data_IF_147663703576
#
_entry.id   IF_147663703576
#
_cell.length_a   1.000
_cell.length_b   1.000
_cell.length_c   1.000
_cell.angle_alpha   90.00
_cell.angle_beta   90.00
_cell.angle_gamma   90.00
#
_symmetry.space_group_name_H-M   'P 1'
#
loop_
_entity.id
_entity.type
_entity.pdbx_description
1 polymer ?
#
# COMPACT_ATOMS: atom_id res chain seq x y z
N UNK A 1 27.40 10.59 15.05
CA UNK A 1 26.16 9.74 15.28
C UNK A 1 25.53 9.66 13.77
N UNK A 2 26.46 9.08 12.75
CA UNK A 2 26.06 9.11 11.28
C UNK A 2 25.21 7.57 11.49
N UNK A 3 24.32 7.98 11.20
CA UNK A 3 23.03 7.11 10.22
C UNK A 3 22.88 5.82 10.71
N UNK A 4 22.35 5.19 11.54
CA UNK A 4 21.47 4.36 11.77
C UNK A 4 20.24 3.98 10.38
N UNK A 5 20.15 4.78 9.83
CA UNK A 5 18.84 5.04 8.79
C UNK A 5 19.31 4.43 7.25
N UNK A 6 20.47 4.04 6.89
CA UNK A 6 21.10 3.97 5.60
C UNK A 6 20.54 2.46 4.95
N UNK A 7 19.98 1.90 5.65
CA UNK A 7 19.28 0.50 5.23
C UNK A 7 18.63 -0.09 5.29
N UNK A 8 17.67 0.46 6.07
CA UNK A 8 15.96 0.44 6.48
C UNK A 8 14.94 0.72 5.93
N UNK A 9 14.48 -0.08 4.72
CA UNK A 9 13.55 0.59 3.97
C UNK A 9 13.80 1.80 2.74
N UNK A 10 15.27 1.86 2.93
CA UNK A 10 15.58 3.30 2.09
C UNK A 10 15.83 2.93 0.79
N UNK A 11 15.30 3.43 -0.36
CA UNK A 11 16.05 2.83 -1.56
C UNK A 11 17.58 2.69 -1.88
N UNK A 12 18.08 1.54 -1.78
CA UNK A 12 19.50 1.04 -1.64
C UNK A 12 20.08 1.52 -3.06
N UNK A 13 19.77 2.07 -4.19
CA UNK A 13 20.47 2.25 -5.40
C UNK A 13 19.68 3.86 -5.59
N UNK A 14 20.28 4.77 -4.88
CA UNK A 14 20.40 6.23 -5.44
C UNK A 14 21.25 6.55 -6.46
N UNK A 15 20.17 7.06 -7.85
CA UNK A 15 21.02 7.14 -9.11
C UNK A 15 21.94 8.58 -9.10
N UNK A 16 20.92 9.23 -8.85
CA UNK A 16 21.41 11.06 -8.73
C UNK A 16 20.62 11.87 -7.85
N UNK A 17 21.73 13.09 -7.15
CA UNK A 17 20.33 13.46 -6.13
C UNK A 17 20.82 13.25 -4.98
N UNK A 18 20.04 13.18 -3.59
CA UNK A 18 20.51 13.13 -2.27
C UNK A 18 19.38 12.74 -1.57
N UNK A 19 19.47 11.69 -0.49
CA UNK A 19 18.58 11.27 0.23
C UNK A 19 17.79 12.04 0.79
N UNK A 20 16.38 11.96 1.61
CA UNK A 20 15.52 12.72 2.02
C UNK A 20 16.35 13.11 3.51
N UNK A 21 16.67 14.40 3.66
CA UNK A 21 16.82 14.75 4.40
C UNK A 21 16.05 15.67 5.77
N UNK A 22 14.99 16.62 4.89
CA UNK A 22 13.83 17.22 5.46
C UNK A 22 13.08 16.47 5.85
N UNK A 23 12.53 16.68 6.97
CA UNK A 23 11.35 15.99 7.40
C UNK A 23 9.98 15.86 7.12
N UNK A 24 9.96 16.89 5.99
CA UNK A 24 8.77 17.69 4.80
C UNK A 24 8.69 17.97 3.85
N UNK A 25 7.91 17.48 3.02
CA UNK A 25 7.88 17.83 1.05
C UNK A 25 9.24 17.93 0.57
N UNK A 26 9.57 16.47 0.51
CA UNK A 26 10.98 15.89 0.06
C UNK A 26 10.34 15.14 -0.78
N UNK A 27 10.33 14.51 -1.72
CA UNK A 27 10.86 13.18 -2.52
C UNK A 27 11.49 12.71 -3.53
N UNK A 28 11.64 11.43 -3.25
CA UNK A 28 12.91 10.42 -3.88
C UNK A 28 11.89 9.65 -4.61
N UNK A 29 11.91 9.67 -6.34
CA UNK A 29 11.51 9.06 -7.17
C UNK A 29 12.22 8.05 -8.02
N UNK A 30 11.58 7.12 -8.28
CA UNK A 30 12.35 6.18 -9.29
C UNK A 30 11.74 6.99 -10.61
N UNK A 31 12.97 6.58 -11.83
CA UNK A 31 13.12 7.41 -13.06
C UNK A 31 11.74 6.61 -14.13
N UNK A 32 11.62 5.49 -13.54
CA UNK A 32 10.17 5.31 -14.61
C UNK A 32 9.03 6.08 -14.32
N UNK A 33 9.03 6.87 -13.14
CA UNK A 33 7.89 7.96 -13.20
C UNK A 33 7.78 9.34 -13.89
N UNK A 34 9.07 9.08 -14.87
CA UNK A 34 9.81 9.89 -15.77
C UNK A 34 9.69 11.63 -14.93
N UNK A 35 9.48 11.83 -14.17
CA UNK A 35 9.81 12.69 -12.98
C UNK A 35 11.48 13.20 -13.12
N UNK A 36 12.27 14.37 -13.07
CA UNK A 36 13.44 14.79 -12.86
C UNK A 36 13.58 15.37 -11.72
N UNK A 37 15.33 15.42 -11.55
CA UNK A 37 15.99 15.97 -10.03
C UNK A 37 14.99 17.22 -9.99
N UNK A 38 14.59 17.83 -8.98
CA UNK A 38 14.24 19.24 -8.97
C UNK A 38 13.09 19.81 -9.48
N UNK A 39 12.23 18.24 -9.63
CA UNK A 39 10.47 18.76 -9.88
C UNK A 39 9.92 18.80 -9.19
N UNK A 40 8.77 19.29 -9.05
CA UNK A 40 7.31 19.24 -8.09
C UNK A 40 6.51 18.10 -8.64
N UNK A 41 6.08 17.89 -7.24
CA UNK A 41 5.78 16.78 -7.53
C UNK A 41 4.02 17.19 -6.59
N UNK A 42 2.58 16.94 -7.09
CA UNK A 42 1.62 17.37 -5.94
C UNK A 42 1.08 15.96 -5.39
N UNK A 43 0.92 15.75 -4.35
CA UNK A 43 0.57 14.61 -3.79
C UNK A 43 -0.77 15.02 -2.90
N UNK A 44 -1.81 14.61 -3.60
CA UNK A 44 -3.23 15.45 -2.81
C UNK A 44 -3.01 16.69 -2.38
N UNK A 45 -2.75 17.73 -1.48
CA UNK A 45 -2.61 18.82 -0.91
C UNK A 45 -1.41 19.74 -0.84
N UNK A 46 -0.32 18.79 -0.76
CA UNK A 46 1.05 18.87 -0.68
C UNK A 46 1.77 18.97 -1.87
N UNK A 47 2.50 19.78 -2.36
CA UNK A 47 3.82 19.87 -2.97
C UNK A 47 5.09 19.21 -2.96
N UNK A 48 5.68 18.42 -3.22
CA UNK A 48 6.79 17.63 -2.68
C UNK A 48 8.12 17.94 -3.70
N UNK A 49 9.42 18.53 -3.30
CA UNK A 49 10.34 18.76 -4.82
C UNK A 49 10.75 17.28 -4.58
N UNK A 50 11.47 16.77 -5.49
CA UNK A 50 11.92 15.51 -6.00
C UNK A 50 13.88 16.37 -5.96
N UNK A 51 14.26 15.66 -5.01
CA UNK A 51 15.52 15.81 -4.25
C UNK A 51 16.41 14.38 -4.76
N UNK A 52 15.84 13.10 -5.01
CA UNK A 52 16.95 12.18 -5.47
C UNK A 52 15.84 11.33 -6.51
N UNK A 53 16.76 10.66 -7.29
CA UNK A 53 16.24 9.55 -8.30
C UNK A 53 16.46 8.64 -7.87
N UNK A 54 15.60 7.38 -8.08
CA UNK A 54 16.32 5.85 -7.99
C UNK A 54 16.06 4.77 -9.34
N UNK A 55 16.92 4.26 -9.41
CA UNK A 55 16.30 2.90 -10.23
C UNK A 55 16.00 1.47 -10.14
N UNK A 56 15.03 1.24 -10.86
CA UNK A 56 14.34 -0.28 -10.80
C UNK A 56 13.74 -0.42 -9.29
N UNK A 57 13.53 0.65 -8.55
CA UNK A 57 12.50 0.72 -7.26
C UNK A 57 10.72 0.45 -7.67
N UNK A 58 10.66 -0.35 -8.11
CA UNK A 58 8.87 -0.67 -8.50
C UNK A 58 7.93 -1.35 -7.26
N UNK A 59 6.78 -1.14 -7.20
CA UNK A 59 5.55 -2.32 -6.23
C UNK A 59 5.70 -3.46 -7.00
N UNK A 60 5.39 -4.39 -5.76
CA UNK A 60 4.65 -5.64 -6.32
C UNK A 60 3.96 -6.10 -7.69
N UNK A 61 3.19 -4.98 -7.84
CA UNK A 61 2.67 -4.88 -9.10
C UNK A 61 3.49 -4.17 -10.33
N UNK A 62 4.40 -3.50 -10.41
CA UNK A 62 5.33 -3.17 -11.31
C UNK A 62 4.81 -2.02 -11.62
N UNK A 63 4.63 -0.80 -10.36
CA UNK A 63 4.41 0.37 -10.52
C UNK A 63 5.59 1.03 -9.85
N UNK A 64 6.33 2.31 -10.74
CA UNK A 64 7.26 3.00 -10.07
C UNK A 64 6.89 3.48 -8.59
N UNK A 65 7.60 3.30 -7.98
CA UNK A 65 7.81 3.81 -6.48
C UNK A 65 8.46 5.46 -6.02
N UNK A 66 7.77 6.27 -5.63
CA UNK A 66 7.97 7.28 -4.81
C UNK A 66 8.42 7.42 -3.63
N UNK A 67 9.02 8.08 -2.68
CA UNK A 67 9.61 7.34 -1.13
C UNK A 67 9.04 8.97 -0.73
N UNK A 68 8.54 9.51 0.39
CA UNK A 68 8.04 10.64 1.03
C UNK A 68 8.90 10.35 2.56
N UNK A 69 8.07 11.26 3.27
CA UNK A 69 9.02 11.30 4.42
C UNK A 69 7.42 10.56 5.11
N UNK A 70 7.76 10.32 6.12
CA UNK A 70 6.76 9.10 6.99
C UNK A 70 5.51 10.08 7.09
N UNK A 71 6.00 10.93 8.12
CA UNK A 71 5.01 12.05 8.07
C UNK A 71 3.73 12.80 7.23
N UNK A 72 4.62 13.13 6.01
CA UNK A 72 3.91 13.38 4.98
C UNK A 72 3.28 12.07 4.31
N UNK A 73 4.06 11.28 4.38
CA UNK A 73 2.70 10.12 3.97
C UNK A 73 1.50 9.74 4.89
N UNK A 74 1.91 9.82 6.19
CA UNK A 74 0.87 9.44 6.95
C UNK A 74 -0.18 10.44 7.04
N UNK A 75 0.10 12.31 6.89
CA UNK A 75 -0.92 13.00 6.33
C UNK A 75 -1.60 12.85 4.82
N UNK A 76 -1.01 12.41 3.90
CA UNK A 76 -1.62 12.45 2.64
C UNK A 76 -2.48 10.76 2.74
N UNK A 77 -2.51 10.03 3.52
CA UNK A 77 -2.85 8.38 3.21
C UNK A 77 -4.27 8.60 4.53
N UNK A 78 -3.99 9.58 5.35
CA UNK A 78 -5.24 9.55 6.30
C UNK A 78 -6.43 11.15 6.13
N UNK A 79 -5.71 11.86 4.72
CA UNK A 79 -6.42 13.52 5.18
C UNK A 79 -7.51 13.24 4.44
N UNK A 80 -8.61 13.25 5.24
CA UNK A 80 -10.22 13.76 5.15
C UNK A 80 -10.23 14.83 4.41
N UNK A 81 -11.68 14.59 3.58
CA UNK A 81 -11.93 16.04 2.98
C UNK A 81 -12.62 17.21 4.07
N UNK A 82 -11.93 18.29 4.60
CA UNK A 82 -12.26 19.14 5.22
C UNK A 82 -14.02 18.73 5.73
N UNK A 83 -14.70 18.77 4.48
CA UNK A 83 -16.55 18.43 5.10
C UNK A 83 -16.70 17.40 5.85
N UNK A 84 -15.93 15.81 5.65
CA UNK A 84 -15.66 14.80 6.07
C UNK A 84 -15.36 14.94 7.51
N UNK A 85 -14.13 15.43 7.97
CA UNK A 85 -13.57 16.42 9.05
C UNK A 85 -15.12 16.71 9.91
N UNK A 86 -15.34 17.91 9.50
CA UNK A 86 -15.96 18.78 10.09
C UNK A 86 -17.69 17.70 10.47
N UNK A 87 -17.95 16.73 9.60
CA UNK A 87 -18.78 15.77 9.63
C UNK A 87 -18.90 15.02 10.73
N UNK A 88 -17.78 13.97 10.76
CA UNK A 88 -17.34 13.56 11.87
C UNK A 88 -16.97 14.24 13.45
N UNK A 89 -16.13 15.28 13.21
CA UNK A 89 -16.46 16.39 14.32
C UNK A 89 -17.88 17.13 14.85
N UNK A 90 -18.90 17.03 14.47
CA UNK A 90 -19.69 17.27 14.96
C UNK A 90 -20.89 16.37 15.27
N UNK A 91 -20.70 14.69 14.53
CA UNK A 91 -21.24 13.91 15.55
C UNK A 91 -20.41 13.28 16.61
N UNK A 92 -18.97 13.12 16.66
CA UNK A 92 -18.52 12.83 18.04
C UNK A 92 -19.20 14.12 18.76
N UNK A 93 -19.32 15.53 18.52
CA UNK A 93 -19.51 16.66 19.70
C UNK A 93 -21.30 16.35 19.56
N UNK A 94 -21.99 15.61 18.85
CA UNK A 94 -23.37 15.46 19.15
C UNK A 94 -23.69 14.19 19.90
N UNK A 95 -22.74 13.49 20.07
CA UNK A 95 -22.66 11.77 20.77
C UNK A 95 -22.89 12.09 22.55
N UNK A 96 -23.89 11.64 22.80
CA UNK A 96 -23.79 12.01 24.44
C UNK A 96 -22.64 11.26 25.18
N UNK A 97 -22.32 10.18 24.77
CA UNK A 97 -20.95 8.96 25.10
C UNK A 97 -19.98 10.08 25.47
N UNK A 98 -19.68 11.05 24.66
CA UNK A 98 -18.73 12.18 24.52
C UNK A 98 -18.89 13.41 24.90
N UNK A 99 -20.06 13.82 24.57
CA UNK A 99 -20.15 15.14 25.22
C UNK A 99 -21.40 14.65 26.61
N UNK A 100 -20.28 14.73 27.51
CA UNK A 100 -21.10 14.93 29.08
C UNK A 100 -20.63 16.31 29.75
N UNK A 101 -21.37 16.65 30.70
CA UNK A 101 -21.41 17.84 31.26
C UNK A 101 -20.12 17.49 32.50
N UNK A 102 -20.01 16.33 33.10
CA UNK A 102 -19.65 15.93 34.51
C UNK A 102 -18.01 16.01 33.78
N UNK A 103 -17.92 16.10 32.59
CA UNK A 103 -16.35 15.73 31.68
C UNK A 103 -16.40 16.22 30.78
N UNK A 104 -15.87 17.59 30.84
CA UNK A 104 -15.84 18.67 29.44
C UNK A 104 -14.50 18.10 28.58
N UNK A 105 -13.34 17.62 29.48
CA UNK A 105 -12.06 18.02 28.58
C UNK A 105 -12.19 15.91 28.11
N UNK A 106 -13.30 15.03 28.16
CA UNK A 106 -13.40 13.99 27.63
C UNK A 106 -14.18 14.24 25.85
N UNK A 107 -14.22 14.96 25.63
CA UNK A 107 -14.91 15.62 24.17
C UNK A 107 -13.57 16.31 23.08
N UNK A 108 -12.83 17.12 23.95
CA UNK A 108 -11.89 17.62 23.49
C UNK A 108 -10.69 16.47 23.31
N UNK A 109 -10.41 15.64 24.39
CA UNK A 109 -9.41 14.64 24.27
C UNK A 109 -10.06 13.74 23.05
N UNK A 110 -10.96 13.46 22.90
CA UNK A 110 -11.49 12.34 21.68
C UNK A 110 -11.62 13.34 20.44
N UNK A 111 -11.58 14.17 20.50
CA UNK A 111 -11.44 14.96 19.00
C UNK A 111 -10.14 14.84 18.31
N UNK A 112 -8.91 15.50 19.61
CA UNK A 112 -7.79 15.36 19.49
C UNK A 112 -6.89 14.03 19.16
N UNK A 113 -8.05 13.24 19.65
CA UNK A 113 -7.42 11.91 19.08
C UNK A 113 -7.89 11.47 17.83
N UNK A 114 -8.95 11.64 17.37
CA UNK A 114 -9.34 11.20 16.10
C UNK A 114 -8.49 12.14 15.00
N UNK A 115 -8.27 13.37 15.27
CA UNK A 115 -6.94 14.20 14.47
C UNK A 115 -5.61 13.87 14.39
N UNK A 116 -5.14 12.49 14.94
CA UNK A 116 -3.81 12.12 15.76
C UNK A 116 -3.63 11.05 14.68
N UNK A 117 -3.32 11.04 13.02
CA UNK A 117 -3.26 9.93 12.37
C UNK A 117 -1.40 9.04 12.24
N UNK A 118 -0.94 8.94 13.25
CA UNK A 118 -0.03 8.27 13.73
C UNK A 118 0.31 7.00 13.39
N UNK A 119 -0.45 5.99 12.55
CA UNK A 119 -0.96 4.85 12.28
C UNK A 119 0.92 4.71 11.46
N UNK A 120 1.26 3.72 11.28
CA UNK A 120 2.61 3.04 10.85
C UNK A 120 1.75 1.35 10.19
N UNK A 121 1.86 0.99 8.77
CA UNK A 121 1.21 0.08 8.42
C UNK A 121 1.91 -0.78 8.46
N UNK A 122 3.45 -0.62 8.53
CA UNK A 122 4.74 -1.79 8.65
C UNK A 122 5.85 -1.08 8.92
N UNK A 123 6.75 -1.97 10.08
CA UNK A 123 8.01 -1.61 10.53
C UNK A 123 8.96 -2.54 9.94
N UNK A 124 10.09 -1.68 9.30
CA UNK A 124 10.93 -3.14 8.64
C UNK A 124 12.08 -3.16 9.94
N UNK A 125 12.32 -4.26 10.68
CA UNK A 125 13.74 -4.58 11.39
C UNK A 125 14.92 -4.98 10.71
N UNK A 126 16.07 -4.22 10.78
CA UNK A 126 17.49 -4.83 10.73
C UNK A 126 17.73 -5.84 11.66
N UNK A 127 18.18 -7.30 11.76
CA UNK A 127 18.82 -7.75 13.07
C UNK A 127 20.27 -7.41 12.62
N UNK A 128 21.14 -7.28 14.38
CA UNK A 128 22.49 -7.17 13.92
C UNK A 128 23.09 -8.81 13.15
N UNK A 129 24.25 -8.86 13.13
CA UNK A 129 24.93 -9.67 13.02
C UNK A 129 25.16 -10.80 14.00
N UNK A 130 24.82 -11.89 14.36
CA UNK A 130 24.70 -13.05 14.96
C UNK A 130 23.18 -13.32 15.26
N UNK A 131 22.27 -12.64 15.19
CA UNK A 131 20.86 -12.86 15.33
C UNK A 131 19.97 -13.36 14.82
N UNK A 132 19.34 -14.23 15.42
CA UNK A 132 18.45 -15.36 14.79
C UNK A 132 17.13 -14.21 14.41
N UNK A 133 16.72 -14.73 12.66
CA UNK A 133 15.36 -14.03 12.47
C UNK A 133 13.98 -14.50 13.11
N UNK A 134 14.19 -15.93 13.22
CA UNK A 134 13.12 -17.03 13.87
C UNK A 134 12.63 -16.69 15.48
N UNK A 135 13.99 -16.79 15.88
CA UNK A 135 13.92 -16.01 17.64
C UNK A 135 13.48 -14.86 17.44
N UNK A 136 13.93 -13.63 16.91
CA UNK A 136 13.41 -12.62 17.50
C UNK A 136 12.12 -12.36 17.12
N UNK A 137 11.61 -12.83 15.82
CA UNK A 137 10.39 -12.89 15.14
C UNK A 137 9.14 -13.67 16.18
N UNK A 138 9.70 -14.63 16.73
CA UNK A 138 9.10 -15.59 18.21
C UNK A 138 8.88 -14.56 19.28
N UNK A 139 9.74 -13.93 19.69
CA UNK A 139 9.77 -12.86 20.91
C UNK A 139 8.77 -11.76 20.60
N UNK A 140 8.79 -11.17 18.91
CA UNK A 140 8.22 -10.13 19.42
C UNK A 140 6.54 -10.26 18.98
N UNK A 141 6.24 -11.28 18.33
CA UNK A 141 4.94 -12.30 18.04
C UNK A 141 3.97 -12.12 19.40
N UNK A 142 5.01 -12.46 20.71
CA UNK A 142 4.41 -12.42 21.80
C UNK A 142 3.72 -11.29 21.93
N UNK A 143 3.94 -10.03 21.30
CA UNK A 143 3.61 -8.92 21.39
C UNK A 143 2.05 -8.68 20.72
N UNK A 144 0.84 -8.94 21.92
CA UNK A 144 -0.54 -9.37 20.87
C UNK A 144 -1.49 -8.20 20.05
N UNK A 145 -0.23 -7.21 19.80
CA UNK A 145 -0.95 -6.48 18.57
C UNK A 145 -0.16 -6.46 17.05
N UNK A 146 0.99 -7.45 17.19
CA UNK A 146 1.80 -7.26 15.91
C UNK A 146 1.93 -8.46 15.63
N UNK A 147 1.86 -8.59 13.89
CA UNK A 147 2.04 -9.62 13.62
C UNK A 147 3.33 -9.61 12.54
N UNK A 148 4.08 -10.32 12.82
CA UNK A 148 5.56 -10.86 12.40
C UNK A 148 5.92 -11.69 11.01
N UNK A 149 6.50 -11.20 10.39
CA UNK A 149 6.87 -12.46 8.73
C UNK A 149 8.17 -11.84 9.00
N UNK A 150 9.10 -13.11 8.86
CA UNK A 150 10.15 -13.11 8.21
C UNK A 150 10.68 -12.94 6.84
N UNK A 151 11.79 -12.33 6.26
CA UNK A 151 12.00 -12.15 4.72
C UNK A 151 11.22 -13.61 4.18
N UNK A 152 11.48 -14.47 4.24
CA UNK A 152 11.26 -15.46 3.70
C UNK A 152 9.82 -16.02 3.65
N UNK A 153 9.48 -15.85 4.62
CA UNK A 153 8.00 -15.65 4.75
C UNK A 153 7.44 -14.69 4.05
N UNK A 154 7.96 -13.59 3.60
CA UNK A 154 7.08 -12.13 3.33
C UNK A 154 7.23 -12.51 1.95
N UNK A 155 8.06 -13.13 1.59
CA UNK A 155 8.46 -13.54 0.05
C UNK A 155 7.50 -14.75 -0.02
N UNK A 156 7.45 -15.69 0.30
CA UNK A 156 6.61 -16.63 0.01
C UNK A 156 5.22 -16.14 0.05
N UNK A 157 4.46 -15.34 0.67
CA UNK A 157 3.48 -14.64 0.71
C UNK A 157 3.03 -13.89 -0.57
N UNK A 158 4.03 -13.07 -0.75
CA UNK A 158 4.04 -12.15 -2.13
C UNK A 158 3.82 -12.83 -3.59
N UNK A 159 4.81 -13.88 -3.33
CA UNK A 159 4.79 -15.12 -4.49
C UNK A 159 3.44 -15.75 -5.19
N UNK A 160 3.09 -16.15 -3.66
CA UNK A 160 1.54 -16.68 -3.69
C UNK A 160 0.16 -16.30 -3.95
N UNK A 161 0.71 -15.00 -3.42
CA UNK A 161 -0.46 -14.05 -3.86
C UNK A 161 -0.34 -13.91 -5.40
N UNK A 162 0.63 -12.95 -6.28
CA UNK A 162 0.63 -12.97 -7.43
C UNK A 162 0.47 -14.46 -8.02
N UNK A 163 0.48 -15.40 -8.02
CA UNK A 163 0.09 -16.49 -8.66
C UNK A 163 -1.10 -16.63 -8.89
N UNK A 164 -1.93 -16.88 -7.19
CA UNK A 164 -3.36 -16.94 -7.33
C UNK A 164 -4.49 -15.97 -7.78
N UNK A 165 -4.03 -14.63 -7.65
CA UNK A 165 -4.34 -13.82 -8.67
C UNK A 165 -4.53 -13.91 -10.11
N UNK A 166 -3.12 -14.44 -10.65
CA UNK A 166 -2.57 -14.70 -12.09
C UNK A 166 -3.50 -16.28 -12.60
N UNK A 167 -3.57 -17.08 -11.66
CA UNK A 167 -4.28 -18.24 -11.60
C UNK A 167 -6.10 -18.38 -11.58
N UNK A 168 -6.63 -17.21 -11.22
CA UNK A 168 -8.21 -16.82 -10.94
C UNK A 168 -8.48 -16.20 -12.38
N UNK A 169 -7.52 -15.14 -12.86
CA UNK A 169 -7.77 -14.26 -14.27
C UNK A 169 -7.39 -15.73 -15.51
N UNK A 170 -6.83 -16.52 -15.29
CA UNK A 170 -6.41 -17.75 -16.25
C UNK A 170 -7.59 -18.45 -15.96
N UNK A 171 -7.77 -19.05 -15.27
CA UNK A 171 -9.06 -19.75 -14.61
C UNK A 171 -10.29 -18.92 -15.31
N UNK A 172 -10.92 -18.18 -15.01
CA UNK A 172 -11.92 -17.21 -15.64
C UNK A 172 -11.46 -16.67 -17.36
N UNK A 173 -10.71 -16.95 -18.19
CA UNK A 173 -10.70 -17.17 -19.60
C UNK A 173 -10.62 -18.37 -19.96
N UNK A 174 -10.13 -19.20 -19.25
CA UNK A 174 -10.53 -20.72 -19.63
C UNK A 174 -11.97 -21.28 -19.82
N UNK A 175 -12.96 -20.11 -18.88
CA UNK A 175 -14.00 -20.97 -18.95
C UNK A 175 -14.61 -19.83 -19.93
N UNK A 176 -14.56 -18.77 -20.08
CA UNK A 176 -15.00 -17.89 -21.24
C UNK A 176 -14.90 -18.50 -22.70
N UNK A 177 -13.39 -18.82 -22.78
CA UNK A 177 -13.18 -19.92 -24.16
C UNK A 177 -13.99 -21.03 -24.18
N UNK A 178 -14.27 -22.17 -23.28
CA UNK A 178 -15.33 -23.14 -23.19
C UNK A 178 -16.39 -22.45 -23.76
N UNK A 179 -16.69 -21.78 -22.83
CA UNK A 179 -17.88 -21.71 -23.42
C UNK A 179 -18.64 -20.88 -25.60
N UNK A 180 -17.54 -20.12 -25.75
CA UNK A 180 -17.43 -19.57 -26.45
C UNK A 180 -17.57 -20.97 -27.50
N UNK A 181 -16.13 -21.55 -27.64
CA UNK A 181 -16.29 -22.86 -28.50
C UNK A 181 -17.19 -23.66 -28.37
N UNK A 182 -18.18 -23.90 -27.48
CA UNK A 182 -18.97 -24.93 -26.81
C UNK A 182 -20.13 -24.36 -27.94
N UNK A 183 -20.66 -22.82 -27.75
CA UNK A 183 -21.26 -22.44 -28.83
C UNK A 183 -21.55 -22.55 -30.28
N UNK A 184 -19.76 -22.46 -30.38
CA UNK A 184 -19.70 -22.07 -32.29
C UNK A 184 -19.77 -23.87 -32.52
N UNK A 185 -19.24 -24.88 -31.94
CA UNK A 185 -19.57 -25.52 -32.22
C UNK A 185 -21.15 -26.23 -32.52
N UNK A 186 -21.99 -25.85 -31.38
CA UNK A 186 -22.98 -26.10 -31.59
C UNK A 186 -23.78 -25.21 -32.45
N UNK A 187 -23.60 -24.17 -32.99
CA UNK A 187 -24.07 -23.42 -34.20
C UNK A 187 -23.57 -24.37 -35.71
N UNK A 188 -22.25 -25.12 -35.55
CA UNK A 188 -22.09 -25.59 -36.45
C UNK A 188 -22.59 -26.96 -36.76
N UNK A 189 -22.73 -27.60 -35.77
CA UNK A 189 -23.45 -28.82 -36.26
C UNK A 189 -24.95 -29.09 -35.83
N UNK A 190 -25.73 -28.08 -35.54
CA UNK A 190 -27.04 -28.13 -35.59
C UNK A 190 -27.53 -27.69 -37.15
N UNK A 191 -27.07 -27.16 -38.05
CA UNK A 191 -27.46 -27.08 -39.25
C UNK A 191 -27.36 -28.47 -40.21
N UNK A 192 -25.71 -28.40 -39.87
CA UNK A 192 -25.62 -30.13 -40.43
C UNK A 192 -27.01 -31.02 -39.87
N UNK A 193 -27.31 -31.52 -39.05
CA UNK A 193 -28.05 -32.40 -38.62
C UNK A 193 -29.23 -32.26 -39.06
N UNK A 194 -29.39 -31.12 -38.82
CA UNK A 194 -31.18 -30.47 -39.64
C UNK A 194 -31.33 -30.70 -41.40
N UNK A 195 -30.03 -30.73 -41.36
CA UNK A 195 -30.13 -31.11 -43.44
C UNK A 195 -30.03 -32.68 -43.59
N UNK A 196 -29.84 -33.35 -42.60
CA UNK A 196 -29.55 -34.57 -42.53
C UNK A 196 -31.22 -35.68 -42.46
N UNK A 197 -31.91 -35.02 -41.70
CA UNK A 197 -33.11 -35.06 -41.40
C UNK A 197 -34.12 -34.65 -42.30
N UNK A 198 -33.86 -33.52 -42.98
CA UNK A 198 -34.90 -33.59 -44.28
C UNK A 198 -34.78 -34.30 -45.52
N UNK A 199 -33.57 -35.47 -45.89
CA UNK A 199 -33.64 -36.17 -46.62
C UNK A 199 -34.14 -37.42 -46.22
#
# INVERSE_FOLDING_TARGET
GEHAWNNLGWPPHLLAGRPLTRGHYEAVADISTGLKWGDRLKIRRNTFTVVGLTRRMVSSGGDPMIFIPLKDAQQAQFQKDNAAILQDRRRTAENPIYNRPAYPDLLESVLNAQSSNRYVNAILVRLNAGASAEETAAHIQRWQQLTVYTRLQMEYILISKMIATSAKQIAMFLVISALVSSAIVAFIIYPLTMDKIRE
#
